data_IF_684649189592
#
_entry.id   IF_684649189592
#
_cell.length_a   1.000
_cell.length_b   1.000
_cell.length_c   1.000
_cell.angle_alpha   90.00
_cell.angle_beta   90.00
_cell.angle_gamma   90.00
#
_symmetry.space_group_name_H-M   'P 1'
#
loop_
_entity.id
_entity.type
_entity.pdbx_description
1 polymer ?
#
# COMPACT_ATOMS: atom_id res chain seq x y z
N UNK A 1 -1.98 9.05 20.01
CA UNK A 1 -1.19 7.74 20.19
C UNK A 1 -0.91 7.69 19.03
N UNK A 2 0.57 7.01 19.39
CA UNK A 2 0.98 6.90 17.51
C UNK A 2 0.75 5.35 17.10
N UNK A 3 0.48 5.18 15.87
CA UNK A 3 0.13 4.05 15.38
C UNK A 3 1.76 3.68 15.07
N UNK A 4 2.09 2.16 15.18
CA UNK A 4 2.96 1.24 14.85
C UNK A 4 2.98 0.64 13.28
N UNK A 5 3.69 0.78 12.53
CA UNK A 5 3.56 -0.63 11.40
C UNK A 5 4.39 -1.74 11.97
N UNK A 6 3.66 -3.36 12.11
CA UNK A 6 4.77 -3.60 12.54
C UNK A 6 4.53 -5.17 11.35
N UNK A 7 5.34 -5.48 10.65
CA UNK A 7 5.42 -6.57 9.76
C UNK A 7 5.25 -8.09 10.26
N UNK A 8 4.77 -8.85 9.33
CA UNK A 8 3.97 -9.82 10.12
C UNK A 8 4.16 -11.19 8.63
N UNK A 9 4.26 -11.74 8.76
CA UNK A 9 4.43 -12.74 7.38
C UNK A 9 2.80 -12.96 6.79
N UNK A 10 1.86 -12.43 7.46
CA UNK A 10 0.32 -12.27 7.15
C UNK A 10 0.49 -11.16 5.88
N UNK A 11 1.47 -10.37 5.79
CA UNK A 11 1.45 -9.36 4.53
C UNK A 11 2.13 -9.42 3.55
N UNK A 12 2.62 -10.86 3.49
CA UNK A 12 3.49 -11.44 2.11
C UNK A 12 2.01 -12.04 1.75
N UNK A 13 2.70 -11.11 0.12
CA UNK A 13 1.82 -11.85 -0.94
C UNK A 13 2.36 -12.74 -1.79
N UNK A 14 4.08 -13.80 -1.70
CA UNK A 14 4.40 -14.66 -2.09
C UNK A 14 4.79 -14.30 -3.16
N UNK A 15 5.32 -13.16 -3.79
CA UNK A 15 6.14 -12.57 -4.57
C UNK A 15 7.34 -11.71 -4.05
N UNK A 16 8.83 -11.82 -4.32
CA UNK A 16 9.49 -11.76 -3.08
C UNK A 16 10.13 -10.21 -3.35
N UNK A 17 9.37 -9.07 -4.74
CA UNK A 17 9.76 -7.79 -5.36
C UNK A 17 8.48 -7.28 -4.16
N UNK A 18 7.44 -7.52 -4.28
CA UNK A 18 6.56 -6.78 -3.78
C UNK A 18 6.54 -7.21 -2.49
N UNK A 19 6.34 -8.15 -1.83
CA UNK A 19 6.69 -8.37 0.15
C UNK A 19 8.30 -7.70 -0.09
N UNK A 20 9.38 -7.24 -0.85
CA UNK A 20 10.32 -5.99 -0.16
C UNK A 20 9.80 -4.54 -0.43
N UNK A 21 8.65 -4.28 -1.22
CA UNK A 21 7.63 -2.84 -1.32
C UNK A 21 6.74 -3.30 -0.23
N UNK A 22 6.18 -4.21 0.21
CA UNK A 22 5.44 -3.84 1.37
C UNK A 22 6.04 -3.54 2.60
N UNK A 23 7.28 -4.29 3.02
CA UNK A 23 8.29 -3.72 4.43
C UNK A 23 8.49 -2.46 3.91
N UNK A 24 8.96 -2.28 3.13
CA UNK A 24 9.61 -0.71 2.64
C UNK A 24 8.28 0.73 2.67
N UNK A 25 7.58 -0.04 2.38
CA UNK A 25 5.95 0.97 2.72
C UNK A 25 5.64 0.63 4.45
N UNK A 26 5.89 -0.46 5.15
CA UNK A 26 5.73 -0.22 6.93
C UNK A 26 6.64 0.77 7.18
N UNK A 27 8.09 0.63 6.96
CA UNK A 27 9.07 1.66 7.45
C UNK A 27 8.94 2.70 7.04
N UNK A 28 8.44 2.92 6.05
CA UNK A 28 8.20 4.79 5.42
C UNK A 28 6.68 5.17 6.57
N UNK A 29 5.89 4.16 6.69
CA UNK A 29 4.58 4.38 7.61
C UNK A 29 5.13 5.07 8.34
N UNK A 30 6.32 3.86 9.08
CA UNK A 30 6.64 4.12 10.73
C UNK A 30 7.47 5.77 10.67
N UNK A 31 8.49 6.31 9.85
CA UNK A 31 8.81 7.24 9.61
C UNK A 31 7.61 8.33 9.57
N UNK A 32 6.65 8.32 8.74
CA UNK A 32 5.44 9.07 8.44
C UNK A 32 5.16 9.57 10.01
N UNK A 33 4.63 8.01 10.70
CA UNK A 33 3.85 8.53 12.19
C UNK A 33 4.78 8.95 13.20
N UNK A 34 6.29 8.90 13.10
CA UNK A 34 7.04 9.63 14.03
C UNK A 34 7.25 11.04 13.50
N UNK A 35 7.08 11.33 11.85
CA UNK A 35 7.30 12.77 11.45
C UNK A 35 6.64 14.02 12.34
N UNK A 36 7.29 15.48 12.24
CA UNK A 36 6.99 16.42 12.15
C UNK A 36 5.84 17.17 11.66
N UNK A 37 5.18 17.83 11.99
CA UNK A 37 4.07 18.55 10.67
C UNK A 37 4.52 19.26 9.68
N UNK A 38 6.13 19.51 10.42
CA UNK A 38 7.08 20.63 9.27
C UNK A 38 7.79 19.75 7.92
N UNK A 39 7.23 18.35 8.20
CA UNK A 39 7.90 17.49 7.12
C UNK A 39 6.57 16.56 6.33
N UNK A 40 5.37 17.06 6.69
CA UNK A 40 4.07 16.09 6.36
C UNK A 40 4.11 16.69 4.91
N UNK A 41 4.42 17.24 3.99
CA UNK A 41 4.50 17.70 2.20
C UNK A 41 5.49 16.63 2.14
N UNK A 42 7.11 17.03 2.59
CA UNK A 42 8.30 15.88 2.16
C UNK A 42 7.64 14.40 2.23
N UNK A 43 7.36 13.98 3.24
CA UNK A 43 6.41 12.39 3.60
C UNK A 43 5.32 12.15 2.64
N UNK A 44 4.34 12.61 2.64
CA UNK A 44 3.66 12.73 1.84
C UNK A 44 4.37 12.62 0.11
N UNK A 45 4.86 13.41 -0.16
CA UNK A 45 5.33 13.50 -1.47
C UNK A 45 6.36 11.78 -1.81
N UNK A 46 7.22 11.38 -0.84
CA UNK A 46 7.74 10.53 -0.69
C UNK A 46 7.33 9.19 -1.13
N UNK A 47 5.91 8.93 0.02
CA UNK A 47 4.87 8.21 -0.25
C UNK A 47 4.16 8.10 -1.34
N UNK A 48 3.48 9.29 -1.55
CA UNK A 48 3.19 9.11 -3.55
C UNK A 48 4.04 8.66 -4.19
N UNK A 49 5.19 9.00 -4.25
CA UNK A 49 6.16 8.46 -5.34
C UNK A 49 6.32 6.89 -5.11
N UNK A 50 6.56 6.40 -3.95
CA UNK A 50 6.80 5.24 -3.65
C UNK A 50 5.43 3.88 -4.10
N UNK A 51 4.28 4.83 -3.53
CA UNK A 51 2.88 3.93 -3.64
C UNK A 51 2.98 4.04 -5.05
N UNK A 52 3.15 5.05 -5.92
CA UNK A 52 2.77 4.99 -7.58
C UNK A 52 3.73 3.44 -8.55
N UNK A 53 4.62 3.65 -7.89
CA UNK A 53 5.49 2.25 -8.42
C UNK A 53 5.76 1.37 -7.96
N UNK A 54 5.18 0.99 -6.51
CA UNK A 54 4.62 -0.31 -5.83
C UNK A 54 3.46 -0.60 -6.86
N UNK A 55 2.19 -0.01 -6.41
CA UNK A 55 1.03 -0.54 -7.46
C UNK A 55 1.19 -0.63 -8.89
N UNK A 56 1.99 0.25 -9.58
CA UNK A 56 2.61 -0.25 -11.11
C UNK A 56 2.86 -1.74 -10.86
N UNK A 57 3.95 -2.07 -10.26
CA UNK A 57 4.77 -3.53 -10.00
C UNK A 57 3.22 -4.12 -9.92
N UNK A 58 2.45 -4.24 -8.66
CA UNK A 58 1.38 -5.34 -8.38
C UNK A 58 0.45 -5.35 -9.23
N UNK A 59 0.07 -4.08 -10.03
CA UNK A 59 -1.10 -4.29 -11.50
C UNK A 59 -0.19 -5.02 -12.61
N UNK A 60 0.98 -5.11 -12.57
CA UNK A 60 1.34 -5.49 -13.61
C UNK A 60 1.71 -7.11 -12.88
N UNK A 61 2.22 -7.79 -12.15
CA UNK A 61 2.04 -8.82 -11.46
C UNK A 61 0.60 -9.42 -11.56
N UNK A 62 -0.30 -8.72 -11.17
CA UNK A 62 -1.66 -9.35 -11.46
C UNK A 62 -2.18 -9.36 -12.76
N UNK A 63 -1.70 -8.99 -13.58
CA UNK A 63 -2.11 -8.95 -15.21
C UNK A 63 -1.20 -10.57 -15.93
N UNK A 64 0.15 -10.71 -15.33
CA UNK A 64 0.53 -11.31 -15.18
C UNK A 64 -0.05 -13.10 -14.76
N UNK A 65 -0.48 -12.95 -13.44
CA UNK A 65 -1.18 -14.20 -13.72
C UNK A 65 -2.99 -14.38 -13.78
N UNK A 66 -3.05 -13.13 -14.72
CA UNK A 66 -4.30 -12.91 -15.20
C UNK A 66 -5.50 -12.94 -13.75
N UNK A 67 -5.13 -12.21 -12.65
CA UNK A 67 -5.97 -12.05 -11.86
C UNK A 67 -7.45 -10.98 -12.16
N UNK A 68 -8.67 -11.82 -12.20
CA UNK A 68 -9.79 -11.40 -13.10
C UNK A 68 -10.16 -10.04 -12.41
N UNK A 69 -9.98 -9.32 -11.40
CA UNK A 69 -10.37 -8.41 -10.64
C UNK A 69 -9.46 -7.50 -10.37
N UNK A 70 -8.43 -7.17 -11.46
CA UNK A 70 -7.52 -6.36 -11.63
C UNK A 70 -7.90 -4.48 -12.03
N UNK A 71 -8.70 -4.58 -12.76
CA UNK A 71 -9.68 -3.34 -12.64
C UNK A 71 -9.91 -2.42 -11.37
N UNK A 72 -10.93 -3.58 -10.52
CA UNK A 72 -11.36 -2.55 -9.12
C UNK A 72 -10.19 -2.85 -8.38
N UNK A 73 -9.27 -3.49 -7.95
CA UNK A 73 -7.89 -3.34 -7.60
C UNK A 73 -7.87 -1.99 -8.13
N UNK A 74 -7.04 -1.65 -9.05
CA UNK A 74 -6.66 -0.41 -9.28
C UNK A 74 -7.31 0.49 -9.01
N UNK A 75 -8.55 0.81 -8.98
CA UNK A 75 -9.47 1.87 -8.29
C UNK A 75 -8.85 2.44 -7.23
N UNK A 76 -8.91 1.48 -6.28
CA UNK A 76 -8.20 1.34 -4.98
C UNK A 76 -7.21 2.24 -5.09
N UNK A 77 -6.20 1.93 -5.48
CA UNK A 77 -4.95 2.36 -5.99
C UNK A 77 -5.32 3.92 -6.11
N UNK A 78 -6.27 4.29 -7.38
CA UNK A 78 -6.36 5.53 -8.17
C UNK A 78 -6.91 6.42 -7.02
N UNK A 79 -7.71 5.63 -6.64
CA UNK A 79 -8.48 6.62 -4.83
C UNK A 79 -7.22 6.89 -3.97
N UNK A 80 -6.43 6.18 -3.47
CA UNK A 80 -5.42 6.28 -2.81
C UNK A 80 -4.40 7.38 -2.84
N UNK A 81 -4.00 7.43 -4.34
CA UNK A 81 -3.52 8.23 -5.13
C UNK A 81 -3.92 9.97 -5.24
N UNK A 82 -5.21 10.15 -5.48
CA UNK A 82 -5.91 11.48 -5.56
C UNK A 82 -6.10 11.52 -4.25
N UNK A 83 -6.08 11.02 -2.98
CA UNK A 83 -6.57 11.40 -1.64
C UNK A 83 -4.90 12.28 -1.27
N UNK A 84 -3.77 11.49 -1.63
CA UNK A 84 -2.58 11.85 -1.19
C UNK A 84 -1.95 13.27 -2.02
N UNK A 85 -2.60 13.65 -3.59
CA UNK A 85 -2.61 14.64 -3.99
C UNK A 85 -3.59 15.62 -2.79
N UNK A 86 -4.98 15.61 -3.07
CA UNK A 86 -5.88 16.04 -2.39
C UNK A 86 -5.38 17.07 -0.95
N UNK A 87 -4.35 15.71 -0.24
CA UNK A 87 -3.44 16.27 1.49
C UNK A 87 -2.41 16.95 0.83
N UNK A 88 -1.70 16.71 -0.18
CA UNK A 88 -0.88 17.52 -0.55
C UNK A 88 -0.94 19.09 -0.87
N UNK A 89 -2.20 19.46 -1.52
CA UNK A 89 -2.84 20.71 -2.02
C UNK A 89 -2.60 21.56 -0.57
N UNK A 90 -3.65 21.03 0.39
CA UNK A 90 -4.39 21.21 1.59
C UNK A 90 -3.53 21.02 2.98
N UNK A 91 -2.59 21.48 2.73
CA UNK A 91 -1.45 21.15 3.99
C UNK A 91 -1.57 21.74 5.17
N UNK A 92 -3.23 21.34 6.24
CA UNK A 92 -3.09 22.50 7.57
C UNK A 92 -2.19 21.21 8.54
N UNK A 93 -2.40 22.04 10.00
CA UNK A 93 -1.80 21.37 11.05
C UNK A 93 -3.19 19.73 11.39
N UNK A 94 -4.10 20.13 11.62
CA UNK A 94 -4.99 19.37 11.43
C UNK A 94 -4.69 18.21 10.80
N UNK A 95 -4.66 18.52 9.70
CA UNK A 95 -4.72 16.91 8.51
C UNK A 95 -3.67 16.12 8.36
N UNK A 96 -2.59 16.10 9.21
CA UNK A 96 -1.72 15.67 8.87
C UNK A 96 -1.69 14.59 9.69
N UNK A 97 -2.39 14.46 11.22
CA UNK A 97 -2.19 13.91 12.38
C UNK A 97 -3.78 12.68 11.78
N UNK A 98 -4.38 13.36 10.75
CA UNK A 98 -5.50 13.07 10.45
C UNK A 98 -5.53 11.78 9.24
N UNK A 99 -4.31 12.06 8.90
CA UNK A 99 -3.67 11.31 7.54
C UNK A 99 -2.92 10.31 8.25
N UNK A 100 -2.03 10.67 9.46
CA UNK A 100 -1.16 9.57 9.77
C UNK A 100 -2.10 8.28 10.28
N UNK A 101 -3.31 8.69 10.70
CA UNK A 101 -4.44 7.49 11.39
C UNK A 101 -4.94 7.05 9.77
N UNK A 102 -5.44 7.85 9.16
CA UNK A 102 -5.73 6.79 7.70
C UNK A 102 -4.95 6.06 6.90
N UNK A 103 -3.49 6.56 6.91
CA UNK A 103 -2.64 5.86 6.21
C UNK A 103 -2.48 4.34 6.76
N UNK A 104 -2.53 4.21 8.24
CA UNK A 104 -2.07 2.96 8.91
C UNK A 104 -3.60 2.48 8.44
N UNK A 105 -5.04 2.87 8.95
CA UNK A 105 -5.87 2.21 8.56
C UNK A 105 -6.12 1.33 7.06
N UNK A 106 -5.73 2.56 6.27
CA UNK A 106 -5.75 1.93 5.01
C UNK A 106 -4.57 0.80 4.06
N UNK A 107 -3.76 1.22 4.44
CA UNK A 107 -2.31 0.49 4.17
C UNK A 107 -2.54 -1.25 4.73
N UNK A 108 -2.83 -1.03 6.34
CA UNK A 108 -2.75 -2.15 6.77
C UNK A 108 -4.18 -2.96 6.05
N UNK A 109 -5.59 -2.63 6.00
CA UNK A 109 -6.56 -3.14 5.37
C UNK A 109 -6.42 -3.89 3.88
N UNK A 110 -5.82 -2.75 3.56
CA UNK A 110 -5.92 -3.08 1.28
C UNK A 110 -4.73 -4.36 1.14
N UNK A 111 -3.44 -4.22 2.59
CA UNK A 111 -2.83 -5.56 2.22
C UNK A 111 -3.46 -7.05 2.91
N UNK A 112 -4.35 -6.83 3.43
CA UNK A 112 -4.64 -7.78 4.31
C UNK A 112 -6.03 -8.46 3.48
N UNK A 113 -7.04 -7.14 2.83
CA UNK A 113 -8.48 -7.86 2.27
C UNK A 113 -8.03 -7.48 0.65
N UNK A 114 -7.56 -7.18 0.01
CA UNK A 114 -7.13 -6.65 -1.70
C UNK A 114 -6.07 -7.56 -1.91
N UNK A 115 -4.64 -7.04 -1.44
CA UNK A 115 -3.63 -7.80 -1.88
C UNK A 115 -3.82 -9.51 -1.86
N UNK A 116 -4.07 -9.59 -0.62
CA UNK A 116 -4.38 -11.49 -0.35
C UNK A 116 -4.99 -11.77 -1.45
N UNK A 117 -5.75 -11.04 -1.92
CA UNK A 117 -7.20 -11.72 -2.81
C UNK A 117 -5.60 -12.29 -4.17
N UNK A 118 -5.24 -11.68 -4.57
CA UNK A 118 -4.24 -11.89 -5.94
C UNK A 118 -3.50 -13.01 -5.80
N UNK A 119 -2.70 -13.02 -4.10
CA UNK A 119 -2.59 -13.84 -3.36
C UNK A 119 -2.99 -15.10 -3.36
N UNK A 120 -3.97 -15.52 -2.85
CA UNK A 120 -4.62 -16.89 -3.00
C UNK A 120 -4.97 -17.26 -4.33
N UNK A 121 -5.24 -16.22 -4.70
CA UNK A 121 -5.55 -16.67 -6.56
C UNK A 121 -4.16 -17.59 -7.03
N UNK A 122 -2.78 -16.73 -6.98
CA UNK A 122 -1.75 -17.16 -7.49
C UNK A 122 -1.63 -18.37 -7.18
N UNK A 123 -1.45 -18.79 -5.55
CA UNK A 123 -1.87 -19.88 -4.61
C UNK A 123 -2.25 -21.21 -5.21
N UNK A 124 -3.22 -20.89 -5.78
CA UNK A 124 -4.40 -21.41 -6.42
C UNK A 124 -4.43 -22.12 -7.64
N UNK A 125 -3.81 -21.11 -8.48
CA UNK A 125 -3.47 -21.45 -9.85
C UNK A 125 -2.07 -22.79 -9.89
N UNK A 126 -0.85 -21.91 -8.93
CA UNK A 126 0.31 -23.00 -8.92
C UNK A 126 -0.07 -24.37 -8.34
N UNK A 127 -1.00 -25.01 -7.49
CA UNK A 127 -1.53 -25.80 -7.51
C UNK A 127 -2.34 -26.78 -8.26
N UNK A 128 -3.00 -26.35 -9.31
CA UNK A 128 -3.75 -26.82 -10.34
C UNK A 128 -2.58 -26.99 -11.25
N UNK A 129 -1.60 -26.52 -11.82
CA UNK A 129 -0.50 -26.66 -12.82
C UNK A 129 0.21 -27.80 -12.10
N UNK A 130 0.43 -27.82 -10.82
CA UNK A 130 1.38 -28.89 -10.39
C UNK A 130 0.44 -30.44 -9.93
N UNK A 131 -0.31 -30.46 -10.36
CA UNK A 131 -1.21 -31.62 -10.78
C UNK A 131 -1.58 -32.15 -11.94
#
# INVERSE_FOLDING_TARGET
MTLVFVWKEKYAVGEPTLDKQHRYLFDLGNEIQTADKNQAKTYVMKLYKYATDHFKTEETHMKQIQYPDVKNHRKLHDQFITDLNTLSENFSIESFDEFKKFLYLWLINHILNEDNKYFIFANRHREKANL
#
